data_IF_960313780062
#
_entry.id   IF_960313780062
#
_cell.length_a   1.000
_cell.length_b   1.000
_cell.length_c   1.000
_cell.angle_alpha   90.00
_cell.angle_beta   90.00
_cell.angle_gamma   90.00
#
_symmetry.space_group_name_H-M   'P 1'
#
loop_
_entity.id
_entity.type
_entity.pdbx_description
1 polymer ?
#
# COMPACT_ATOMS: atom_id res chain seq x y z
N UNK A 1 -14.65 35.52 -16.31
CA UNK A 1 -14.34 34.04 -15.24
C UNK A 1 -14.18 34.71 -14.17
N UNK A 2 -14.27 34.34 -13.58
CA UNK A 2 -12.99 35.11 -12.25
C UNK A 2 -12.80 33.42 -11.50
N UNK A 3 -12.17 32.77 -11.38
CA UNK A 3 -11.77 31.55 -10.95
C UNK A 3 -11.59 32.05 -9.09
N UNK A 4 -12.43 31.09 -8.56
CA UNK A 4 -12.54 31.46 -6.82
C UNK A 4 -10.93 31.48 -6.12
N UNK A 5 -10.64 31.84 -5.26
CA UNK A 5 -10.03 32.17 -4.32
C UNK A 5 -10.32 30.64 -3.16
N UNK A 6 -9.15 29.75 -3.58
CA UNK A 6 -8.68 28.69 -2.69
C UNK A 6 -8.04 29.63 -1.18
N UNK A 7 -9.64 30.08 -0.24
CA UNK A 7 -9.40 30.55 1.05
C UNK A 7 -8.10 29.43 1.84
N UNK A 8 -6.84 29.45 1.90
CA UNK A 8 -5.76 29.08 2.59
C UNK A 8 -5.84 28.55 4.38
N UNK A 9 -7.79 27.95 4.18
CA UNK A 9 -7.73 27.08 5.86
C UNK A 9 -7.57 25.93 5.57
N UNK A 10 -6.68 25.55 4.50
CA UNK A 10 -6.27 24.17 4.26
C UNK A 10 -4.93 23.70 5.34
N UNK A 11 -4.31 24.51 6.48
CA UNK A 11 -3.39 23.80 7.49
C UNK A 11 -4.02 24.75 8.89
N UNK A 12 -4.85 23.63 9.56
CA UNK A 12 -5.16 23.96 10.83
C UNK A 12 -3.93 23.82 12.02
N UNK A 13 -3.15 24.39 12.39
CA UNK A 13 -1.68 24.60 13.25
C UNK A 13 -1.43 22.92 13.82
N UNK A 14 -1.53 22.05 13.02
CA UNK A 14 -0.98 20.45 14.16
C UNK A 14 -1.72 20.11 14.73
N UNK A 15 -2.82 20.58 15.25
CA UNK A 15 -3.51 20.13 16.47
C UNK A 15 -5.48 20.07 15.92
N UNK A 16 -5.45 20.09 14.91
CA UNK A 16 -7.00 20.12 14.41
C UNK A 16 -6.51 18.38 13.80
N UNK A 17 -4.98 17.76 13.96
CA UNK A 17 -5.16 16.57 13.78
C UNK A 17 -5.63 15.36 14.94
N UNK A 18 -6.89 15.13 14.67
CA UNK A 18 -7.82 14.47 15.46
C UNK A 18 -7.30 13.07 15.79
N UNK A 19 -7.54 12.89 17.29
CA UNK A 19 -7.31 11.91 18.13
C UNK A 19 -7.14 10.79 16.96
N UNK A 20 -5.88 10.04 17.76
CA UNK A 20 -5.78 8.42 16.78
C UNK A 20 -6.97 7.75 16.89
N UNK A 21 -7.13 7.04 15.43
CA UNK A 21 -8.07 6.49 15.29
C UNK A 21 -8.36 4.63 15.75
N UNK A 22 -9.34 4.84 17.44
CA UNK A 22 -9.33 3.62 18.55
C UNK A 22 -9.97 2.91 17.49
N UNK A 23 -10.46 2.90 16.40
CA UNK A 23 -11.33 1.82 15.83
C UNK A 23 -11.13 0.66 15.69
N UNK A 24 -11.35 -0.75 15.82
CA UNK A 24 -10.07 -2.11 15.78
C UNK A 24 -10.39 -2.28 14.03
N UNK A 25 -9.34 -3.09 14.10
CA UNK A 25 -9.17 -3.73 12.69
C UNK A 25 -10.81 -4.10 11.93
N UNK A 26 -11.34 -4.18 11.03
CA UNK A 26 -12.08 -4.34 10.14
C UNK A 26 -12.15 -5.59 9.43
N UNK A 27 -10.52 -6.09 9.14
CA UNK A 27 -10.27 -7.15 8.61
C UNK A 27 -10.81 -8.64 8.92
N UNK A 28 -11.59 -9.71 8.58
CA UNK A 28 -11.98 -10.92 9.29
C UNK A 28 -10.37 -11.75 9.25
N UNK A 29 -9.90 -12.30 10.79
CA UNK A 29 -8.75 -12.76 10.40
C UNK A 29 -8.78 -14.55 10.41
N UNK A 30 -10.32 -14.49 9.86
CA UNK A 30 -10.42 -16.23 9.17
C UNK A 30 -10.29 -16.05 7.99
N UNK A 31 -10.26 -15.46 7.80
CA UNK A 31 -9.72 -15.09 5.91
C UNK A 31 -8.67 -14.41 5.86
N UNK A 32 -8.23 -13.78 6.66
CA UNK A 32 -6.87 -12.74 6.51
C UNK A 32 -5.52 -13.36 7.43
N UNK A 33 -4.77 -14.28 6.50
CA UNK A 33 -3.24 -15.06 7.12
C UNK A 33 -2.37 -13.83 7.02
N UNK A 34 -2.05 -13.11 8.26
CA UNK A 34 -0.61 -12.76 8.34
C UNK A 34 0.80 -13.31 8.08
N UNK A 35 1.40 -13.66 6.67
CA UNK A 35 2.96 -14.40 6.91
C UNK A 35 3.23 -14.01 8.12
N UNK A 36 4.21 -15.09 8.51
CA UNK A 36 5.69 -15.12 9.60
C UNK A 36 6.10 -14.18 9.28
N UNK A 37 6.29 -13.08 9.60
CA UNK A 37 7.50 -12.17 9.82
C UNK A 37 8.76 -13.10 9.71
N UNK A 38 9.46 -12.63 8.74
CA UNK A 38 10.63 -13.70 8.74
C UNK A 38 11.19 -14.99 7.66
N UNK A 39 10.11 -15.16 7.45
CA UNK A 39 10.14 -16.03 5.79
C UNK A 39 10.86 -15.33 4.94
N UNK A 40 11.82 -14.90 5.11
CA UNK A 40 13.43 -14.60 3.66
C UNK A 40 13.76 -16.17 4.25
N UNK A 41 13.49 -16.87 3.63
CA UNK A 41 14.58 -18.11 2.84
C UNK A 41 14.46 -18.08 1.36
N UNK A 42 14.84 -16.75 0.16
CA UNK A 42 14.73 -17.32 -0.42
C UNK A 42 15.53 -18.23 -1.41
N UNK A 43 15.62 -20.05 -0.38
CA UNK A 43 15.69 -21.46 -0.62
C UNK A 43 15.19 -22.00 -2.30
N UNK A 44 14.56 -21.04 -3.22
CA UNK A 44 14.60 -21.53 -4.83
C UNK A 44 15.81 -20.18 -5.81
N UNK A 45 16.71 -20.94 -5.95
CA UNK A 45 17.34 -20.03 -7.09
C UNK A 45 16.30 -20.40 -8.28
N UNK A 46 16.47 -18.50 -8.56
CA UNK A 46 15.16 -17.94 -9.61
C UNK A 46 15.37 -18.98 -10.83
N UNK A 47 14.02 -19.89 -11.04
CA UNK A 47 14.02 -20.82 -12.20
C UNK A 47 14.61 -19.99 -13.38
N UNK A 48 16.29 -20.46 -13.85
CA UNK A 48 16.07 -19.33 -15.18
C UNK A 48 15.43 -19.13 -16.21
N UNK A 49 14.94 -17.43 -16.30
CA UNK A 49 14.03 -17.36 -17.34
C UNK A 49 14.53 -17.78 -18.31
N UNK A 50 13.29 -18.80 -18.97
CA UNK A 50 13.59 -19.12 -20.84
C UNK A 50 14.17 -18.29 -21.61
N UNK A 51 14.17 -18.29 -22.81
CA UNK A 51 14.30 -17.84 -23.98
C UNK A 51 13.19 -17.07 -24.00
N UNK A 52 13.35 -15.77 -24.49
CA UNK A 52 12.20 -15.13 -24.68
C UNK A 52 11.32 -15.63 -26.14
N UNK A 53 10.50 -15.77 -26.45
CA UNK A 53 9.48 -15.93 -27.09
C UNK A 53 9.78 -15.75 -28.56
N UNK A 54 10.04 -16.87 -29.54
CA UNK A 54 10.94 -16.54 -30.72
C UNK A 54 9.62 -15.49 -31.59
N UNK A 55 9.59 -14.60 -32.44
CA UNK A 55 9.57 -13.44 -33.07
C UNK A 55 8.59 -14.93 -34.30
N UNK A 56 7.23 -14.63 -34.62
CA UNK A 56 7.00 -15.32 -35.27
C UNK A 56 7.19 -14.10 -37.06
N UNK A 57 7.58 -14.95 -37.37
CA UNK A 57 7.93 -14.36 -38.78
C UNK A 57 6.57 -13.80 -40.02
#
# INVERSE_FOLDING_TARGET
MTEPEESGEENPPDAARTEPILAPPTANPARVRVPPEGLHSHTGEPEPSGPPPAEEA
#
